data_IF_243216061012
#
_entry.id   IF_243216061012
#
_cell.length_a   1.000
_cell.length_b   1.000
_cell.length_c   1.000
_cell.angle_alpha   90.00
_cell.angle_beta   90.00
_cell.angle_gamma   90.00
#
_symmetry.space_group_name_H-M   'P 1'
#
loop_
_entity.id
_entity.type
_entity.pdbx_description
1 polymer ?
#
# COMPACT_ATOMS: atom_id res chain seq x y z
N UNK A 1 -8.26 -3.92 7.39
CA UNK A 1 -6.50 -5.05 6.92
C UNK A 1 -6.42 -3.54 6.05
N UNK A 2 -6.70 -3.14 4.49
CA UNK A 2 -5.95 -2.00 3.94
C UNK A 2 -5.85 -0.85 4.02
N UNK A 3 -6.59 -0.54 4.90
CA UNK A 3 -7.03 0.93 6.13
C UNK A 3 -6.05 1.08 7.00
N UNK A 4 -5.57 -0.10 7.69
CA UNK A 4 -4.47 -0.18 8.62
C UNK A 4 -3.04 0.22 7.93
N UNK A 5 -2.83 -0.95 7.05
CA UNK A 5 -1.70 -0.88 6.31
C UNK A 5 -1.29 0.62 5.17
N UNK A 6 -2.76 1.26 4.40
CA UNK A 6 -2.39 2.10 3.92
C UNK A 6 -2.13 3.42 5.42
N UNK A 7 -2.71 3.75 6.15
CA UNK A 7 -2.52 4.34 6.96
C UNK A 7 -1.08 4.30 8.05
N UNK A 8 -0.80 3.59 8.18
CA UNK A 8 0.58 3.07 8.68
C UNK A 8 1.78 3.10 7.91
N UNK A 9 1.43 2.77 6.79
CA UNK A 9 2.57 3.29 5.48
C UNK A 9 2.56 4.83 5.41
N UNK A 10 1.61 5.51 5.06
CA UNK A 10 1.38 7.13 5.13
C UNK A 10 2.18 7.92 6.26
N UNK A 11 1.82 7.25 7.22
CA UNK A 11 2.40 7.89 8.73
C UNK A 11 3.56 7.63 8.84
N UNK A 12 4.39 6.66 8.46
CA UNK A 12 5.34 5.95 8.73
C UNK A 12 6.10 7.00 7.17
N UNK A 13 5.73 6.98 6.19
CA UNK A 13 5.82 7.42 4.72
C UNK A 13 6.97 6.57 4.31
N UNK A 14 7.83 5.71 5.03
CA UNK A 14 8.82 4.57 4.79
C UNK A 14 8.87 3.37 4.95
N UNK A 15 8.67 2.39 4.20
CA UNK A 15 8.98 0.85 4.95
C UNK A 15 10.09 0.32 4.14
N UNK A 16 10.53 -1.09 4.82
CA UNK A 16 11.82 -1.23 4.11
C UNK A 16 11.91 -2.90 3.72
N UNK A 17 11.65 -3.48 3.24
CA UNK A 17 11.57 -4.81 2.89
C UNK A 17 12.53 -5.88 3.25
N UNK A 18 12.49 -7.27 3.15
CA UNK A 18 13.18 -7.58 3.43
C UNK A 18 14.98 -7.90 2.95
N UNK A 19 15.07 -7.40 1.86
CA UNK A 19 16.01 -6.62 1.43
C UNK A 19 16.79 -5.54 1.68
N UNK A 20 16.09 -4.94 2.32
CA UNK A 20 16.39 -3.39 3.10
C UNK A 20 16.11 -2.02 1.76
N UNK A 21 15.26 -2.85 0.32
CA UNK A 21 14.86 -1.34 -0.44
C UNK A 21 13.87 -0.86 0.44
N UNK A 22 13.71 0.39 -0.44
CA UNK A 22 12.74 1.28 0.07
C UNK A 22 11.24 1.48 -0.44
N UNK A 23 10.72 1.27 0.06
CA UNK A 23 8.89 1.19 -0.23
C UNK A 23 8.24 2.87 0.50
N UNK A 24 8.30 3.58 -0.43
CA UNK A 24 8.25 5.00 0.22
C UNK A 24 6.95 5.49 -0.20
N UNK A 25 5.97 5.86 0.35
CA UNK A 25 4.55 6.61 -0.15
C UNK A 25 4.86 8.25 -1.25
N UNK A 26 6.04 8.94 -1.01
CA UNK A 26 6.61 9.96 -1.88
C UNK A 26 5.83 9.58 -3.37
N UNK A 27 6.28 8.02 -3.93
CA UNK A 27 5.55 7.84 -5.43
C UNK A 27 4.19 7.70 -5.26
N UNK A 28 3.15 7.69 -4.59
CA UNK A 28 2.16 8.30 -4.80
C UNK A 28 1.41 9.32 -4.14
N UNK A 29 2.25 10.04 -4.25
CA UNK A 29 2.08 11.68 -3.97
C UNK A 29 2.48 12.20 -5.17
N UNK A 30 3.29 11.62 -6.13
CA UNK A 30 4.45 12.05 -6.96
C UNK A 30 3.52 11.63 -8.29
N UNK A 31 3.00 10.22 -8.22
CA UNK A 31 1.69 9.87 -9.12
C UNK A 31 0.78 10.60 -9.22
N UNK A 32 0.35 11.07 -8.48
CA UNK A 32 -1.06 12.28 -8.09
C UNK A 32 -1.07 13.77 -8.57
N UNK A 33 0.17 13.97 -7.86
CA UNK A 33 0.64 15.29 -8.84
C UNK A 33 1.07 15.62 -10.15
N UNK A 34 1.52 14.28 -10.51
CA UNK A 34 1.79 14.05 -12.07
C UNK A 34 0.90 14.02 -12.50
N UNK A 35 -0.69 13.27 -12.69
CA UNK A 35 -1.60 13.05 -13.50
C UNK A 35 -2.69 14.53 -13.09
N UNK A 36 -2.24 15.23 -12.19
CA UNK A 36 -2.53 16.56 -12.02
C UNK A 36 -2.28 17.79 -12.76
N UNK A 37 -1.47 17.69 -13.00
CA UNK A 37 -0.09 18.90 -13.70
C UNK A 37 -0.79 18.35 -15.41
N UNK A 38 -0.54 16.68 -15.97
CA UNK A 38 -0.85 16.59 -16.87
C UNK A 38 -2.34 16.22 -17.32
N UNK A 39 -2.93 16.63 -16.68
CA UNK A 39 -4.79 16.61 -16.57
C UNK A 39 -5.04 14.94 -17.54
N UNK A 40 -4.39 14.04 -17.67
CA UNK A 40 -5.19 12.95 -17.79
C UNK A 40 -4.09 11.71 -16.37
N UNK A 41 -5.08 10.80 -16.59
CA UNK A 41 -5.09 9.72 -15.71
C UNK A 41 -4.19 8.47 -16.81
N UNK A 42 -3.35 7.70 -15.54
CA UNK A 42 -2.37 6.39 -16.43
C UNK A 42 -3.15 5.05 -15.53
N UNK A 43 -4.88 4.87 -16.13
CA UNK A 43 -5.79 4.13 -15.82
C UNK A 43 -6.22 3.60 -14.00
N UNK A 44 -5.12 4.96 -13.00
CA UNK A 44 -5.93 4.93 -11.90
C UNK A 44 -7.09 5.69 -11.20
N UNK A 45 -7.29 5.76 -10.37
CA UNK A 45 -8.36 6.61 -9.39
C UNK A 45 -7.96 7.65 -8.84
N UNK A 46 -6.68 8.05 -8.42
CA UNK A 46 -6.38 8.44 -7.66
C UNK A 46 -7.24 9.66 -7.53
N UNK A 47 -7.27 10.82 -6.64
CA UNK A 47 -7.86 11.77 -6.12
C UNK A 47 -6.85 12.50 -5.19
N UNK A 48 -6.85 13.88 -4.75
CA UNK A 48 -6.45 14.65 -3.58
C UNK A 48 -7.24 13.76 -2.22
N UNK A 49 -8.30 13.31 -2.36
CA UNK A 49 -8.73 12.17 -0.96
C UNK A 49 -7.70 11.04 -1.04
N UNK A 50 -6.81 10.48 -1.71
CA UNK A 50 -6.46 9.35 -1.68
C UNK A 50 -4.90 9.56 -0.91
N UNK A 51 -4.20 11.00 -1.58
CA UNK A 51 -3.46 11.40 -0.67
C UNK A 51 -3.40 12.01 0.39
N UNK A 52 -4.35 12.85 0.98
CA UNK A 52 -4.85 13.78 1.65
C UNK A 52 -6.08 13.19 2.50
N UNK A 53 -6.14 11.95 3.03
CA UNK A 53 -7.15 11.32 3.24
C UNK A 53 -7.48 11.04 5.04
N UNK A 54 -6.75 12.22 5.20
CA UNK A 54 -7.13 11.98 7.03
C UNK A 54 -8.24 12.52 7.46
N UNK A 55 -9.47 12.69 7.13
CA UNK A 55 -10.92 12.89 7.28
C UNK A 55 -11.58 11.82 6.83
N UNK A 56 -10.81 11.28 6.26
CA UNK A 56 -11.64 9.45 5.46
C UNK A 56 -10.41 8.49 5.83
N UNK A 57 -9.99 8.67 6.55
CA UNK A 57 -8.85 7.75 7.41
C UNK A 57 -9.89 6.17 7.60
N UNK A 58 -10.59 6.08 7.67
CA UNK A 58 -11.42 4.64 7.79
C UNK A 58 -12.50 4.49 6.58
N UNK A 59 -12.33 4.86 5.72
CA UNK A 59 -12.95 4.59 4.11
C UNK A 59 -12.02 3.35 3.10
N UNK A 60 -12.37 2.07 3.76
CA UNK A 60 -11.79 1.40 2.98
C UNK A 60 -11.84 1.15 1.15
N UNK A 61 -13.10 2.09 0.58
CA UNK A 61 -13.05 2.43 -0.93
C UNK A 61 -12.06 2.91 -1.08
N UNK A 62 -11.31 4.35 -0.21
CA UNK A 62 -9.92 4.87 -0.67
C UNK A 62 -8.62 4.31 -1.15
N UNK A 63 -8.94 3.30 0.30
CA UNK A 63 -7.65 2.48 0.60
C UNK A 63 -7.48 1.54 -0.58
N UNK A 64 -8.61 0.97 -0.68
CA UNK A 64 -8.11 -0.30 -2.27
C UNK A 64 -8.12 0.49 -3.35
N UNK A 65 -8.29 1.76 -3.67
CA UNK A 65 -8.13 2.13 -4.36
C UNK A 65 -6.58 2.61 -4.76
N UNK A 66 -6.16 3.59 -3.71
CA UNK A 66 -4.83 3.49 -3.27
C UNK A 66 -4.16 2.02 -3.82
N UNK A 67 -4.37 1.30 -2.85
CA UNK A 67 -3.66 0.11 -3.32
C UNK A 67 -4.00 -0.99 -4.46
N UNK A 68 -4.22 -0.16 -5.61
CA UNK A 68 -4.75 -1.03 -7.26
C UNK A 68 -3.67 -1.54 -7.69
N UNK A 69 -3.97 -2.42 -8.40
CA UNK A 69 -3.04 -2.59 -9.24
C UNK A 69 -3.18 -1.92 -10.50
N UNK A 70 -3.67 -0.98 -11.14
CA UNK A 70 -3.86 -0.10 -11.76
C UNK A 70 -2.83 0.88 -11.21
N UNK A 71 -2.64 1.38 -10.04
CA UNK A 71 -1.44 1.98 -9.45
C UNK A 71 -0.02 1.59 -9.55
N UNK A 72 0.02 0.22 -9.54
CA UNK A 72 1.33 -0.57 -9.78
C UNK A 72 1.47 -0.49 -10.95
N UNK A 73 0.64 -0.56 -11.88
CA UNK A 73 0.98 -0.36 -13.57
C UNK A 73 1.35 0.81 -14.09
N UNK A 74 0.12 2.07 -13.55
CA UNK A 74 1.26 2.96 -13.27
C UNK A 74 2.65 3.68 -13.17
N UNK A 75 2.83 2.87 -11.72
CA UNK A 75 3.82 3.43 -11.71
C UNK A 75 5.32 2.62 -12.13
N UNK A 76 4.74 1.29 -12.70
CA UNK A 76 5.54 0.44 -13.90
C UNK A 76 5.75 1.28 -14.73
N UNK A 77 4.93 1.84 -15.58
CA UNK A 77 5.12 2.72 -16.74
C UNK A 77 5.71 3.71 -16.20
N UNK A 78 5.87 4.44 -15.37
CA UNK A 78 6.87 5.72 -14.89
C UNK A 78 7.92 5.29 -14.83
N UNK A 79 8.52 4.29 -13.94
CA UNK A 79 9.60 3.58 -13.95
C UNK A 79 10.08 3.86 -15.08
N UNK A 80 10.17 3.35 -15.98
CA UNK A 80 10.61 3.03 -17.14
C UNK A 80 10.55 4.18 -17.72
N UNK A 81 9.94 5.05 -17.85
CA UNK A 81 9.94 6.67 -18.80
C UNK A 81 10.17 7.87 -18.00
N UNK A 82 10.40 7.64 -16.76
CA UNK A 82 10.64 9.15 -15.81
C UNK A 82 11.51 8.73 -14.91
N UNK A 83 12.87 9.37 -14.76
CA UNK A 83 13.90 9.35 -13.99
C UNK A 83 13.21 9.30 -12.54
N UNK A 84 12.27 10.28 -11.83
CA UNK A 84 11.75 10.25 -11.07
C UNK A 84 11.30 9.33 -9.96
N UNK A 85 11.00 7.98 -11.07
CA UNK A 85 10.08 6.90 -10.60
C UNK A 85 11.22 5.64 -10.84
N UNK A 86 12.33 5.83 -11.26
CA UNK A 86 13.63 4.62 -11.28
C UNK A 86 13.22 3.24 -10.40
N UNK A 87 13.49 4.40 -8.57
CA UNK A 87 13.78 3.36 -7.49
C UNK A 87 12.39 3.44 -7.12
N UNK A 88 10.88 3.73 -7.97
CA UNK A 88 9.98 2.97 -7.49
C UNK A 88 9.48 1.44 -7.52
N UNK A 89 10.68 0.65 -8.20
CA UNK A 89 10.17 -1.28 -7.54
C UNK A 89 9.51 -1.71 -6.81
N UNK A 90 10.35 -1.54 -5.45
CA UNK A 90 9.92 -2.08 -4.23
C UNK A 90 8.16 -1.47 -3.92
N UNK A 91 7.83 -0.47 -4.25
CA UNK A 91 6.48 0.62 -3.95
C UNK A 91 5.65 -0.55 -4.65
N UNK A 92 5.63 -0.67 -6.10
CA UNK A 92 5.38 -1.60 -7.37
C UNK A 92 4.64 -2.86 -6.76
N UNK A 93 5.75 -3.70 -6.20
CA UNK A 93 5.56 -4.86 -5.64
C UNK A 93 5.02 -4.94 -4.61
N UNK A 94 5.41 -3.91 -3.39
CA UNK A 94 4.45 -4.01 -2.40
C UNK A 94 2.90 -3.60 -2.63
N UNK A 95 2.79 -3.14 -3.27
CA UNK A 95 1.36 -2.30 -3.96
C UNK A 95 0.67 -3.72 -4.38
N UNK A 96 1.06 -4.06 -5.70
CA UNK A 96 0.56 -5.68 -6.00
C UNK A 96 0.66 -6.72 -5.03
N UNK A 97 1.25 -6.81 -4.62
CA UNK A 97 1.31 -8.29 -2.68
C UNK A 97 -0.11 -7.78 -2.32
N UNK A 98 0.06 -6.16 -2.01
CA UNK A 98 -1.38 -6.44 -0.67
C UNK A 98 -2.63 -6.45 -1.86
N UNK A 99 -2.86 -5.88 -2.95
CA UNK A 99 -4.03 -5.63 -4.16
C UNK A 99 -4.11 -7.17 -3.91
N UNK A 100 -3.13 -7.94 -4.68
CA UNK A 100 -3.67 -9.54 -5.08
C UNK A 100 -3.74 -11.05 -3.52
N UNK A 101 -3.46 -10.46 -2.22
CA UNK A 101 -3.98 -10.74 -1.15
C UNK A 101 -5.48 -10.09 -1.37
N UNK A 102 -5.69 -9.13 -1.33
CA UNK A 102 -7.22 -8.34 -0.66
C UNK A 102 -8.18 -8.88 -1.68
N UNK A 103 -7.64 -9.27 -2.76
CA UNK A 103 -8.50 -9.50 -4.07
C UNK A 103 -8.72 -11.35 -3.73
N UNK A 104 -7.81 -12.11 -3.30
CA UNK A 104 -8.07 -13.69 -3.13
C UNK A 104 -8.98 -14.01 -1.53
N UNK A 105 -9.04 -12.52 -0.90
CA UNK A 105 -9.81 -13.16 0.26
C UNK A 105 -10.86 -12.51 0.22
N UNK A 106 -11.39 -11.11 -0.79
CA UNK A 106 -12.85 -11.21 -1.31
C UNK A 106 -12.70 -11.43 -2.81
N UNK A 107 -12.54 -12.75 -2.97
CA UNK A 107 -12.96 -13.75 -3.84
C UNK A 107 -14.11 -14.40 -3.88
N UNK A 108 -15.38 -13.76 -5.24
CA UNK A 108 -16.54 -14.54 -4.99
C UNK A 108 -17.10 -14.81 -6.51
N UNK A 109 -16.24 -14.18 -7.39
CA UNK A 109 -17.00 -14.63 -8.93
C UNK A 109 -16.14 -15.93 -9.65
N UNK A 110 -16.90 -16.92 -9.69
CA UNK A 110 -16.34 -17.74 -10.52
C UNK A 110 -16.06 -17.74 -12.00
N UNK A 111 -16.47 -16.69 -12.64
CA UNK A 111 -15.93 -16.14 -14.01
C UNK A 111 -15.16 -15.01 -13.72
N UNK A 112 -14.49 -14.75 -12.83
CA UNK A 112 -13.29 -13.52 -12.73
C UNK A 112 -12.36 -13.62 -13.76
N UNK A 113 -12.20 -12.71 -14.61
CA UNK A 113 -11.01 -12.62 -15.62
C UNK A 113 -9.64 -12.95 -15.09
N UNK A 114 -9.67 -12.45 -14.19
CA UNK A 114 -8.30 -11.78 -12.49
C UNK A 114 -8.58 -13.29 -12.16
N UNK A 115 -7.13 -14.14 -12.26
CA UNK A 115 -7.14 -14.94 -11.75
C UNK A 115 -7.31 -15.11 -10.35
N UNK A 116 -6.71 -14.46 -9.61
CA UNK A 116 -6.96 -13.83 -7.78
C UNK A 116 -8.29 -13.37 -7.45
N UNK A 117 -9.01 -12.80 -7.93
CA UNK A 117 -10.40 -13.27 -7.89
C UNK A 117 -11.68 -13.96 -8.03
N UNK A 118 -10.89 -15.06 -8.80
CA UNK A 118 -11.65 -16.30 -9.09
C UNK A 118 -12.11 -17.07 -7.64
N UNK A 119 -13.13 -16.85 -7.09
CA UNK A 119 -14.07 -17.91 -5.98
C UNK A 119 -12.80 -19.17 -5.78
N UNK A 120 -13.19 -19.40 -4.52
CA UNK A 120 -12.14 -19.97 -3.84
C UNK A 120 -12.78 -21.77 -4.27
N UNK A 121 -11.79 -22.53 -5.06
CA UNK A 121 -12.60 -23.87 -5.67
C UNK A 121 -11.05 -25.24 -5.09
N UNK A 122 -11.17 -26.30 -5.49
CA UNK A 122 -10.19 -27.21 -6.12
C UNK A 122 -9.48 -26.80 -6.68
N UNK A 123 -9.54 -25.84 -8.08
CA UNK A 123 -8.92 -25.57 -8.56
C UNK A 123 -7.94 -24.44 -8.52
N UNK A 124 -8.22 -23.59 -7.53
CA UNK A 124 -7.59 -22.43 -7.18
C UNK A 124 -7.02 -22.25 -5.99
N UNK A 125 -7.25 -23.15 -5.02
CA UNK A 125 -6.90 -23.13 -3.19
C UNK A 125 -5.52 -23.73 -3.69
N UNK A 126 -4.58 -24.13 -4.16
CA UNK A 126 -3.53 -24.29 -3.91
C UNK A 126 -2.44 -23.42 -4.29
N UNK A 127 -3.01 -22.90 -6.07
CA UNK A 127 -2.14 -21.51 -6.12
C UNK A 127 -2.12 -20.04 -5.07
N UNK A 128 -3.72 -20.23 -4.40
CA UNK A 128 -3.80 -19.32 -3.29
C UNK A 128 -3.24 -19.42 -1.94
N UNK A 129 -2.91 -20.76 -2.23
CA UNK A 129 -2.34 -21.15 -0.41
C UNK A 129 -0.66 -20.89 -0.78
N UNK A 130 -0.04 -20.97 -2.04
CA UNK A 130 1.61 -20.73 -2.30
C UNK A 130 1.42 -19.36 -2.29
N UNK A 131 0.90 -18.44 -3.00
CA UNK A 131 0.69 -17.00 -2.99
C UNK A 131 0.37 -16.88 -1.44
N UNK A 132 -0.52 -16.99 -0.56
CA UNK A 132 -0.73 -16.40 0.60
C UNK A 132 0.08 -16.64 1.45
N UNK A 133 1.50 -17.97 1.53
CA UNK A 133 2.53 -18.43 1.96
C UNK A 133 3.66 -17.08 1.96
N UNK A 134 3.39 -17.08 0.35
CA UNK A 134 4.91 -15.93 -0.04
C UNK A 134 4.33 -14.79 0.18
N UNK A 135 3.00 -14.29 0.75
CA UNK A 135 2.46 -12.89 1.13
C UNK A 135 3.28 -12.89 2.61
N UNK A 136 2.66 -14.19 3.42
CA UNK A 136 2.86 -13.85 4.67
C UNK A 136 4.32 -14.20 4.76
N UNK A 137 5.58 -14.52 4.25
CA UNK A 137 7.12 -13.94 3.98
C UNK A 137 7.52 -12.83 3.77
N UNK A 138 7.16 -12.31 2.87
CA UNK A 138 6.79 -10.92 2.63
C UNK A 138 6.86 -10.11 3.57
N UNK A 139 5.19 -9.99 4.34
CA UNK A 139 5.38 -8.53 5.16
C UNK A 139 5.99 -9.02 6.32
N UNK A 140 6.40 -10.51 7.06
CA UNK A 140 7.21 -10.99 8.06
C UNK A 140 8.65 -10.55 7.51
N UNK A 141 9.42 -9.55 6.52
CA UNK A 141 10.06 -9.56 6.39
C UNK A 141 10.22 -7.94 6.39
N UNK A 142 8.99 -7.59 6.10
CA UNK A 142 8.91 -5.47 6.69
C UNK A 142 9.45 -5.02 7.62
N UNK A 143 9.62 -3.85 7.71
CA UNK A 143 10.51 -3.25 8.64
C UNK A 143 10.24 -1.85 8.33
N UNK A 144 10.23 -0.90 9.79
CA UNK A 144 10.45 0.81 9.76
C UNK A 144 11.59 0.82 10.06
N UNK A 145 12.25 2.40 9.24
CA UNK A 145 13.51 2.68 9.60
C UNK A 145 13.96 2.80 11.03
N UNK A 146 13.19 2.84 11.96
CA UNK A 146 13.67 2.93 13.71
C UNK A 146 13.97 1.49 13.28
N UNK A 147 13.89 0.54 12.99
CA UNK A 147 14.81 -0.69 13.04
C UNK A 147 13.84 -1.48 13.99
N UNK A 148 12.73 -1.02 14.76
CA UNK A 148 11.10 -1.58 14.98
C UNK A 148 10.73 -2.67 14.04
N UNK A 149 10.82 -3.92 14.46
CA UNK A 149 9.95 -4.81 13.66
C UNK A 149 8.87 -4.49 15.18
N UNK A 150 7.38 -4.11 14.07
CA UNK A 150 6.45 -4.08 14.78
C UNK A 150 6.01 -5.65 15.50
N UNK A 151 6.24 -5.51 16.85
CA UNK A 151 6.64 -7.17 17.43
C UNK A 151 4.58 -7.69 18.13
N UNK A 152 3.58 -6.66 17.16
CA UNK A 152 2.28 -7.18 17.64
C UNK A 152 1.65 -6.45 16.48
N UNK A 153 1.11 -7.05 15.54
CA UNK A 153 -0.07 -6.19 14.40
C UNK A 153 -0.86 -6.02 15.40
N UNK A 154 -1.52 -7.34 16.05
CA UNK A 154 -2.50 -7.55 16.70
C UNK A 154 -2.63 -6.72 17.93
N UNK A 155 -1.79 -5.70 18.67
CA UNK A 155 -2.10 -4.56 19.51
C UNK A 155 -2.36 -3.36 19.27
N UNK A 156 -2.59 -2.99 18.18
CA UNK A 156 -3.03 -1.81 17.17
C UNK A 156 -4.92 -2.13 16.95
N UNK A 157 -4.97 -3.39 17.24
CA UNK A 157 -6.43 -4.00 17.52
C UNK A 157 -7.45 -3.48 18.38
N UNK A 158 -6.85 -2.51 19.22
CA UNK A 158 -8.16 -2.75 20.46
C UNK A 158 -7.87 -0.76 20.63
N UNK A 159 -6.77 -0.20 20.19
CA UNK A 159 -7.21 1.86 20.49
C UNK A 159 -7.21 2.55 19.55
N UNK A 160 -8.19 3.38 19.17
CA UNK A 160 -8.23 4.36 18.05
C UNK A 160 -7.33 5.43 19.36
N UNK A 161 -6.72 5.99 19.02
CA UNK A 161 -6.16 7.24 19.54
C UNK A 161 -4.96 7.19 20.92
N UNK A 162 -4.24 7.78 21.21
CA UNK A 162 -3.17 9.02 20.79
C UNK A 162 -2.03 8.91 21.39
N UNK A 163 -1.16 7.67 21.34
CA UNK A 163 0.29 7.99 22.78
C UNK A 163 1.28 7.52 22.10
N UNK A 164 1.68 8.00 20.13
CA UNK A 164 3.15 7.50 19.84
C UNK A 164 3.78 8.97 19.87
N UNK A 165 2.99 10.01 20.61
CA UNK A 165 3.62 11.31 20.63
C UNK A 165 4.58 11.90 21.37
N UNK A 166 5.32 11.47 22.28
CA UNK A 166 6.02 11.87 23.33
C UNK A 166 7.44 12.38 23.23
N UNK A 167 7.94 12.22 21.51
CA UNK A 167 9.26 12.40 21.84
C UNK A 167 9.63 12.88 19.79
N UNK A 168 8.67 13.85 19.75
CA UNK A 168 8.60 14.71 18.31
C UNK A 168 9.35 15.82 19.01
N UNK A 169 10.27 16.76 18.58
CA UNK A 169 10.51 18.47 19.20
C UNK A 169 9.27 18.86 18.07
N UNK A 170 9.12 19.64 19.16
CA UNK A 170 8.44 20.53 19.01
C UNK A 170 8.36 22.05 18.27
N UNK A 171 8.75 21.78 17.09
CA UNK A 171 9.15 22.79 16.80
C UNK A 171 7.64 24.28 16.95
N UNK A 172 8.40 25.01 18.05
CA UNK A 172 7.27 26.18 18.34
C UNK A 172 7.94 27.17 17.03
N UNK A 173 6.80 27.84 16.19
CA UNK A 173 6.73 29.27 15.55
C UNK A 173 6.85 29.87 16.70
N UNK A 174 7.37 31.19 16.98
CA UNK A 174 7.36 31.85 17.44
C UNK A 174 6.61 33.07 16.72
N UNK A 175 6.03 33.56 17.85
CA UNK A 175 4.41 34.70 17.09
C UNK A 175 5.03 35.17 15.45
#
# INVERSE_FOLDING_TARGET
>A
MLKLIRNAWEHRSVIKNSKGEIIDWMYIKKLYELEKEQGLRAGTRLTKRHVNFHNDKMNVRLAAQTLSQSVADALTYLKNTNEDFKEAGPTIEFISFINYVYDILNSRSRFSKSPFKRAISDETLDDYKIYIQHFIKYVKGLQFLDGIKEKNWICWFHFGAPECNKNVPKFTFKR
#
